data_IF_436483736166
#
_entry.id   IF_436483736166
#
_cell.length_a   1.000
_cell.length_b   1.000
_cell.length_c   1.000
_cell.angle_alpha   90.00
_cell.angle_beta   90.00
_cell.angle_gamma   90.00
#
_symmetry.space_group_name_H-M   'P 1'
#
loop_
_entity.id
_entity.type
_entity.pdbx_description
1 polymer ?
#
# COMPACT_ATOMS: atom_id res chain seq x y z
N UNK A 1 -16.23 5.83 -21.60
CA UNK A 1 -15.72 4.94 -20.89
C UNK A 1 -14.85 5.41 -19.17
N UNK A 2 -15.19 5.34 -18.37
CA UNK A 2 -14.75 5.86 -17.11
C UNK A 2 -13.83 4.75 -16.69
N UNK A 3 -12.38 5.69 -16.66
CA UNK A 3 -11.05 5.03 -16.46
C UNK A 3 -11.38 4.36 -14.83
N UNK A 4 -11.16 3.66 -14.03
CA UNK A 4 -11.08 3.21 -12.90
C UNK A 4 -9.94 2.40 -12.94
N UNK A 5 -9.07 2.50 -11.56
CA UNK A 5 -7.86 2.44 -11.12
C UNK A 5 -7.67 1.26 -9.95
N UNK A 6 -7.35 0.09 -10.68
CA UNK A 6 -7.16 -1.11 -9.83
C UNK A 6 -6.17 -1.33 -9.34
N UNK A 7 -5.80 -1.28 -7.80
CA UNK A 7 -4.61 -1.43 -7.40
C UNK A 7 -5.18 -2.99 -6.37
N UNK A 8 -3.93 -4.11 -6.70
CA UNK A 8 -4.22 -5.21 -5.28
C UNK A 8 -2.61 -4.85 -4.43
N UNK A 9 -2.71 -5.52 -3.33
CA UNK A 9 -2.07 -5.79 -2.59
C UNK A 9 -1.46 -6.54 -1.92
N UNK A 10 -0.24 -7.05 -2.00
CA UNK A 10 0.25 -8.39 -1.66
C UNK A 10 1.20 -8.38 -0.42
N UNK A 11 0.89 -9.15 0.24
CA UNK A 11 1.30 -9.54 2.03
C UNK A 11 2.07 -10.60 1.98
N UNK A 12 3.19 -10.46 2.46
CA UNK A 12 4.18 -11.59 2.76
C UNK A 12 4.22 -11.57 4.63
N UNK A 13 3.46 -12.98 5.22
CA UNK A 13 3.87 -12.92 6.70
C UNK A 13 5.02 -13.33 7.27
N UNK A 14 5.36 -13.23 8.85
CA UNK A 14 6.67 -14.03 9.02
C UNK A 14 6.96 -15.92 8.66
N UNK A 15 5.83 -16.00 9.22
CA UNK A 15 5.53 -17.57 8.85
C UNK A 15 5.75 -18.03 7.17
N UNK A 16 6.80 -17.36 5.95
CA UNK A 16 6.48 -17.52 5.03
C UNK A 16 5.15 -17.43 4.25
N UNK A 17 3.91 -17.34 4.83
CA UNK A 17 2.65 -16.98 3.89
C UNK A 17 2.56 -15.87 2.98
N UNK A 18 2.72 -15.89 1.40
CA UNK A 18 2.12 -14.73 0.32
C UNK A 18 1.39 -14.80 0.21
N UNK A 19 0.25 -14.00 0.29
CA UNK A 19 -1.28 -13.91 -0.50
C UNK A 19 -1.27 -12.37 -0.78
N UNK A 20 -2.72 -12.54 -1.31
CA UNK A 20 -2.94 -11.30 -1.74
C UNK A 20 -3.73 -10.75 -0.35
N UNK A 21 -3.50 -9.62 -0.05
CA UNK A 21 -3.95 -9.20 1.23
C UNK A 21 -5.42 -8.18 0.82
N UNK A 22 -5.32 -7.42 -0.19
CA UNK A 22 -6.64 -7.14 -0.69
C UNK A 22 -6.66 -6.95 -1.97
N UNK A 23 -7.69 -6.18 -2.35
CA UNK A 23 -8.04 -5.39 -4.07
C UNK A 23 -8.81 -4.10 -3.58
N UNK A 24 -8.31 -2.59 -4.10
CA UNK A 24 -9.11 -1.75 -3.97
C UNK A 24 -9.15 -1.60 -5.28
N UNK A 25 -10.41 -0.48 -5.62
CA UNK A 25 -10.59 -0.22 -6.89
C UNK A 25 -11.47 1.27 -6.46
N UNK A 26 -11.07 2.19 -7.51
CA UNK A 26 -11.22 4.15 -6.78
C UNK A 26 -10.80 3.96 -8.18
N UNK A 27 -11.48 5.82 -8.25
CA UNK A 27 -11.17 6.45 -9.97
C UNK A 27 -10.09 7.41 -9.42
N UNK A 28 -9.36 7.87 -8.35
CA UNK A 28 -8.67 8.63 -8.22
C UNK A 28 -7.16 7.94 -7.33
N UNK A 29 -6.07 7.98 -8.25
CA UNK A 29 -4.87 7.94 -7.26
C UNK A 29 -3.83 8.89 -6.54
N UNK A 30 -3.90 8.69 -5.56
CA UNK A 30 -3.12 9.51 -4.52
C UNK A 30 -3.10 9.26 -2.94
N UNK A 31 -2.56 10.45 -2.05
CA UNK A 31 -2.72 9.92 -1.08
C UNK A 31 -3.65 9.27 0.34
N UNK A 32 -4.75 10.27 -0.26
CA UNK A 32 -6.03 9.89 0.37
C UNK A 32 -6.64 8.27 0.56
N UNK A 33 -6.54 8.06 -0.89
CA UNK A 33 -6.89 6.24 -1.09
C UNK A 33 -5.81 5.51 -0.28
N UNK A 34 -4.34 5.73 -0.73
CA UNK A 34 -3.46 5.17 0.14
C UNK A 34 -3.88 5.09 1.39
N UNK A 35 -4.12 6.04 2.02
CA UNK A 35 -4.59 6.61 3.65
C UNK A 35 -5.23 5.41 3.86
N UNK A 36 -6.67 5.08 3.11
CA UNK A 36 -8.07 4.55 2.77
C UNK A 36 -7.43 2.88 2.83
N UNK A 37 -6.67 2.41 2.05
CA UNK A 37 -6.02 1.84 1.82
C UNK A 37 -5.00 1.09 3.55
N UNK A 38 -4.55 1.62 3.93
CA UNK A 38 -3.50 1.28 4.99
C UNK A 38 -4.26 1.55 6.64
N UNK A 39 -5.51 1.97 6.40
CA UNK A 39 -6.89 2.27 7.04
C UNK A 39 -7.40 0.75 7.98
N UNK A 40 -7.65 0.41 5.98
CA UNK A 40 -8.49 -0.67 6.22
C UNK A 40 -7.69 -2.04 6.23
N UNK A 41 -6.51 -2.36 6.18
CA UNK A 41 -5.18 -3.33 6.43
C UNK A 41 -5.06 -3.30 7.97
N UNK A 42 -5.19 -2.22 8.53
CA UNK A 42 -5.38 -2.11 10.32
C UNK A 42 -6.62 -2.61 11.09
N UNK A 43 -7.45 -2.10 10.68
CA UNK A 43 -8.42 -2.59 10.73
C UNK A 43 -8.98 -4.29 10.94
N UNK A 44 -7.91 -4.95 9.41
CA UNK A 44 -8.07 -6.01 8.83
C UNK A 44 -7.39 -6.82 9.96
N UNK A 45 -6.17 -6.47 11.31
CA UNK A 45 -5.07 -6.59 12.27
C UNK A 45 -3.99 -6.99 11.55
N UNK A 46 -3.61 -6.27 10.45
CA UNK A 46 -2.52 -5.68 10.06
C UNK A 46 -2.02 -5.00 11.06
N UNK A 47 -1.38 -5.00 11.68
CA UNK A 47 -0.82 -4.06 12.98
C UNK A 47 0.68 -3.56 12.38
N UNK A 48 1.49 -4.49 11.80
CA UNK A 48 2.53 -2.83 11.26
C UNK A 48 2.74 -4.32 9.90
N UNK A 49 3.82 -3.40 9.60
CA UNK A 49 4.43 -3.49 8.44
C UNK A 49 5.96 -3.22 7.91
N UNK A 50 6.63 -4.20 7.79
CA UNK A 50 8.48 -3.86 8.25
C UNK A 50 9.00 -3.25 6.98
N UNK A 51 8.55 -3.91 5.73
CA UNK A 51 8.92 -3.44 4.35
C UNK A 51 7.75 -2.99 3.39
N UNK A 52 7.81 -1.34 3.39
CA UNK A 52 6.78 -1.39 1.63
C UNK A 52 7.67 -0.94 0.93
N UNK A 53 7.20 -1.83 0.00
CA UNK A 53 7.84 -1.10 -1.43
C UNK A 53 6.49 -0.90 -2.43
N UNK A 54 7.49 -0.09 -3.06
CA UNK A 54 6.41 0.85 -3.94
C UNK A 54 7.55 2.03 -5.41
N UNK A 55 6.52 1.91 -6.26
CA UNK A 55 7.41 2.16 -7.66
C UNK A 55 5.92 3.27 -8.02
N UNK A 56 6.87 4.57 -7.65
CA UNK A 56 6.40 5.55 -8.79
C UNK A 56 4.58 6.04 -8.28
N UNK A 57 4.25 5.27 -6.86
CA UNK A 57 2.86 5.93 -6.75
C UNK A 57 2.45 7.43 -5.51
N UNK A 58 2.12 8.42 -6.20
CA UNK A 58 2.26 9.70 -5.72
C UNK A 58 1.13 9.31 -4.50
N UNK A 59 1.58 9.85 -3.32
CA UNK A 59 0.93 9.72 -1.96
C UNK A 59 1.14 8.73 -1.28
N UNK A 60 1.84 7.57 -1.84
CA UNK A 60 2.21 6.51 -1.18
C UNK A 60 3.02 6.47 -0.06
N UNK A 61 4.18 7.02 -0.28
CA UNK A 61 5.09 7.37 1.04
C UNK A 61 4.74 7.72 2.14
N UNK A 62 3.99 9.01 1.72
CA UNK A 62 2.72 10.01 3.10
C UNK A 62 2.01 9.69 3.59
N UNK A 63 0.88 8.36 3.15
CA UNK A 63 0.41 7.59 3.69
C UNK A 63 1.22 6.44 4.11
N UNK A 64 1.82 5.91 4.03
CA UNK A 64 2.11 4.79 4.97
C UNK A 64 3.17 5.21 6.21
N UNK A 65 3.53 6.66 5.84
CA UNK A 65 4.26 7.31 7.02
C UNK A 65 3.34 7.47 7.60
N UNK A 66 2.39 8.30 8.10
CA UNK A 66 1.40 8.14 8.32
C UNK A 66 0.10 7.46 9.11
N UNK A 67 0.17 6.25 8.85
CA UNK A 67 -0.71 5.00 9.45
C UNK A 67 0.50 4.07 9.94
N UNK A 68 1.38 4.13 9.73
CA UNK A 68 2.49 2.87 9.63
C UNK A 68 4.36 3.43 9.96
N UNK A 69 4.08 4.45 10.73
CA UNK A 69 5.45 5.03 11.13
C UNK A 69 6.98 4.28 10.73
N UNK A 70 6.94 3.15 11.60
CA UNK A 70 7.98 2.09 11.82
C UNK A 70 8.09 1.42 10.68
N UNK A 71 7.29 1.57 9.33
CA UNK A 71 8.11 1.09 8.34
C UNK A 71 8.72 1.46 7.74
N UNK A 72 9.50 0.88 6.94
CA UNK A 72 11.25 0.97 5.86
C UNK A 72 9.88 1.13 4.60
N UNK A 73 10.49 2.09 4.11
CA UNK A 73 9.65 2.21 2.97
C UNK A 73 11.23 2.46 1.54
N UNK A 74 10.92 1.44 1.05
CA UNK A 74 11.92 1.11 -0.43
C UNK A 74 11.10 1.54 -1.73
N UNK A 75 11.69 2.71 -1.78
CA UNK A 75 11.56 3.77 -3.02
C UNK A 75 11.81 3.05 -4.21
N UNK A 76 11.53 2.40 -5.34
CA UNK A 76 12.21 1.62 -6.64
C UNK A 76 12.36 3.27 -7.61
N UNK A 77 12.82 4.10 -7.71
CA UNK A 77 12.77 5.15 -8.98
C UNK A 77 13.33 4.01 -10.46
N UNK A 78 12.16 4.00 -11.35
CA UNK A 78 12.51 3.42 -12.47
C UNK A 78 13.51 4.36 -13.23
N UNK A 79 14.82 4.41 -13.54
CA UNK A 79 15.59 4.79 -14.41
C UNK A 79 15.40 4.77 -15.47
N UNK A 80 14.20 5.81 -16.52
CA UNK A 80 14.15 6.15 -17.44
C UNK A 80 14.99 7.34 -18.26
#
# INVERSE_FOLDING_TARGET
MLRKLKKAVLGALPDGTRGIVGLWIDHTEGAKFWMKVFNDLKTHGMQDILIGVAEGLKGLPEALKAVYPATTTLQTASCT
#
